data_IF_812951984805
#
_entry.id   IF_812951984805
#
_cell.length_a   1.000
_cell.length_b   1.000
_cell.length_c   1.000
_cell.angle_alpha   90.00
_cell.angle_beta   90.00
_cell.angle_gamma   90.00
#
_symmetry.space_group_name_H-M   'P 1'
#
loop_
_entity.id
_entity.type
_entity.pdbx_description
1 polymer ?
#
# COMPACT_ATOMS: atom_id res chain seq x y z
N UNK A 1 -23.72 -22.15 -3.95
CA UNK A 1 -23.33 -22.86 -2.39
C UNK A 1 -24.09 -21.97 -1.41
N UNK A 2 -24.84 -22.67 -0.60
CA UNK A 2 -25.80 -21.38 0.45
C UNK A 2 -24.65 -21.48 1.89
N UNK A 3 -24.58 -20.54 1.77
CA UNK A 3 -23.25 -20.67 3.26
C UNK A 3 -24.39 -20.81 4.36
N UNK A 4 -24.35 -21.80 5.23
CA UNK A 4 -24.49 -21.89 6.73
C UNK A 4 -23.60 -21.20 7.91
N UNK A 5 -24.36 -20.37 8.44
CA UNK A 5 -23.52 -19.32 9.27
C UNK A 5 -22.80 -17.58 8.76
N UNK A 6 -22.04 -17.64 9.50
CA UNK A 6 -21.63 -16.20 9.28
C UNK A 6 -20.26 -15.62 9.12
N UNK A 7 -19.42 -16.59 9.82
CA UNK A 7 -17.98 -16.63 9.92
C UNK A 7 -17.61 -17.85 9.30
N UNK A 8 -16.55 -17.16 8.21
CA UNK A 8 -15.68 -18.82 7.15
C UNK A 8 -14.24 -18.33 7.47
N UNK A 9 -13.32 -19.69 7.10
CA UNK A 9 -11.93 -19.17 6.44
C UNK A 9 -12.03 -18.66 5.40
N UNK A 10 -10.97 -17.32 5.15
CA UNK A 10 -11.09 -16.97 3.98
C UNK A 10 -9.25 -16.83 3.79
N UNK A 11 -8.93 -17.66 2.18
CA UNK A 11 -7.88 -17.84 1.48
C UNK A 11 -7.62 -16.89 0.63
N UNK A 12 -6.71 -15.74 1.00
CA UNK A 12 -6.28 -14.90 -0.28
C UNK A 12 -5.27 -15.81 -1.24
N UNK A 13 -4.68 -14.71 -2.10
CA UNK A 13 -3.86 -14.82 -2.87
C UNK A 13 -2.52 -14.27 -3.12
N UNK A 14 -1.10 -15.04 -3.05
CA UNK A 14 0.05 -14.20 -3.43
C UNK A 14 0.62 -14.01 -4.52
N UNK A 15 0.84 -12.51 -4.50
CA UNK A 15 1.46 -12.24 -6.07
C UNK A 15 3.31 -12.12 -5.71
N UNK A 16 3.56 -12.68 -6.75
CA UNK A 16 4.87 -13.09 -6.93
C UNK A 16 5.63 -11.50 -7.89
N UNK A 17 5.20 -10.22 -7.59
CA UNK A 17 6.35 -9.68 -7.78
C UNK A 17 7.80 -9.52 -7.24
N UNK A 18 8.65 -9.00 -8.74
CA UNK A 18 9.94 -9.38 -8.29
C UNK A 18 10.59 -8.57 -7.02
N UNK A 19 10.24 -7.59 -6.47
CA UNK A 19 10.57 -6.42 -5.74
C UNK A 19 10.38 -7.32 -4.16
N UNK A 20 8.76 -8.28 -4.24
CA UNK A 20 8.90 -9.01 -3.04
C UNK A 20 10.14 -9.69 -2.04
N UNK A 21 9.86 -10.05 -0.71
CA UNK A 21 10.92 -10.39 -0.24
C UNK A 21 10.49 -12.30 -0.49
N UNK A 22 10.97 -12.99 0.24
CA UNK A 22 11.43 -14.58 0.33
C UNK A 22 11.09 -14.87 1.34
N UNK A 23 10.69 -14.81 2.90
CA UNK A 23 10.73 -15.13 3.55
C UNK A 23 9.47 -15.05 4.76
N UNK A 24 9.38 -13.27 4.85
CA UNK A 24 7.87 -12.82 5.62
C UNK A 24 6.64 -13.66 5.40
N UNK A 25 6.35 -13.38 4.24
CA UNK A 25 5.11 -13.85 3.79
C UNK A 25 5.04 -15.70 3.52
N UNK A 26 6.03 -16.22 3.31
CA UNK A 26 6.32 -17.55 3.44
C UNK A 26 5.65 -18.30 4.73
N UNK A 27 6.77 -17.46 6.09
CA UNK A 27 6.88 -17.86 7.18
C UNK A 27 5.56 -17.43 7.69
N UNK A 28 5.03 -16.06 7.11
CA UNK A 28 3.34 -16.23 7.99
C UNK A 28 2.44 -16.94 7.47
N UNK A 29 1.78 -17.43 6.47
CA UNK A 29 1.12 -18.46 5.95
C UNK A 29 1.74 -20.00 6.01
N UNK A 30 2.89 -20.30 6.42
CA UNK A 30 3.23 -21.22 7.08
C UNK A 30 3.65 -22.57 6.05
N UNK A 31 3.97 -21.75 4.67
CA UNK A 31 4.50 -22.65 3.67
C UNK A 31 6.10 -22.79 3.31
N UNK A 32 6.62 -23.66 2.66
CA UNK A 32 8.26 -23.82 2.68
C UNK A 32 7.88 -23.08 1.23
N UNK A 33 8.84 -21.96 0.80
CA UNK A 33 9.40 -21.46 -0.82
C UNK A 33 10.85 -21.84 -1.00
N UNK A 34 10.43 -23.18 -1.39
CA UNK A 34 11.45 -24.13 -1.76
C UNK A 34 12.49 -23.08 -2.96
N UNK A 35 11.19 -22.36 -4.20
CA UNK A 35 11.72 -22.58 -5.46
C UNK A 35 12.32 -20.82 -5.21
N UNK A 36 12.16 -20.69 -4.01
CA UNK A 36 13.12 -18.88 -3.45
C UNK A 36 12.40 -17.46 -4.33
N UNK A 37 11.42 -18.33 -4.58
CA UNK A 37 10.24 -17.14 -5.30
C UNK A 37 9.63 -15.72 -4.52
N UNK A 38 9.61 -14.59 -5.30
CA UNK A 38 9.10 -13.26 -4.57
C UNK A 38 7.75 -14.38 -4.05
N UNK A 39 7.58 -13.18 -2.85
CA UNK A 39 6.36 -13.20 -2.31
C UNK A 39 5.93 -12.11 -2.05
N UNK A 40 5.28 -11.45 -2.53
CA UNK A 40 5.82 -9.74 -2.52
C UNK A 40 4.24 -9.30 -1.39
N UNK A 41 2.52 -9.75 -1.94
CA UNK A 41 1.79 -9.53 -1.02
C UNK A 41 1.15 -10.28 -1.63
N UNK A 42 0.17 -10.74 0.08
CA UNK A 42 -0.83 -11.49 -0.16
C UNK A 42 -2.42 -10.82 0.18
N UNK A 43 -3.15 -10.71 -1.21
CA UNK A 43 -4.22 -10.27 -0.90
C UNK A 43 -5.56 -10.64 -0.80
N UNK A 44 -6.17 -10.52 -0.12
CA UNK A 44 -7.26 -10.59 0.83
C UNK A 44 -8.64 -9.76 0.12
N UNK A 45 -9.83 -10.29 -0.32
CA UNK A 45 -10.34 -9.42 -1.02
C UNK A 45 -11.10 -10.44 -2.24
N UNK A 46 -12.56 -9.28 -2.64
CA UNK A 46 -12.83 -9.85 -3.99
C UNK A 46 -12.55 -9.18 -5.42
N UNK A 47 -11.35 -8.67 -5.32
CA UNK A 47 -10.41 -7.89 -6.99
C UNK A 47 -10.62 -9.05 -8.15
N UNK A 48 -10.87 -8.66 -9.24
CA UNK A 48 -11.40 -9.61 -10.01
C UNK A 48 -10.17 -9.93 -10.83
N UNK A 49 -9.25 -9.94 -10.63
CA UNK A 49 -7.99 -10.53 -11.07
C UNK A 49 -7.18 -11.69 -10.21
N UNK A 50 -7.79 -11.45 -8.92
CA UNK A 50 -7.11 -12.28 -7.78
C UNK A 50 -8.19 -12.49 -6.75
N UNK A 51 -9.58 -12.89 -6.67
CA UNK A 51 -10.32 -12.80 -5.72
C UNK A 51 -10.15 -14.32 -4.76
N UNK A 52 -10.00 -13.86 -3.47
CA UNK A 52 -10.02 -14.82 -2.40
C UNK A 52 -11.09 -15.78 -2.18
N UNK A 53 -10.98 -17.58 -2.10
CA UNK A 53 -12.13 -17.86 -1.56
C UNK A 53 -12.43 -18.01 0.11
N UNK A 54 -13.78 -18.42 -0.19
CA UNK A 54 -14.33 -18.77 1.07
C UNK A 54 -14.47 -20.32 1.15
N UNK A 55 -14.23 -20.95 2.61
CA UNK A 55 -13.63 -22.06 2.88
C UNK A 55 -15.09 -22.55 3.75
N UNK A 56 -15.75 -23.39 3.39
CA UNK A 56 -16.90 -23.64 3.70
C UNK A 56 -17.23 -25.15 3.91
N UNK A 57 -17.47 -26.19 4.20
CA UNK A 57 -17.94 -27.47 4.75
C UNK A 57 -16.90 -28.36 3.54
N UNK A 58 -15.52 -28.04 3.72
CA UNK A 58 -14.03 -28.49 2.69
C UNK A 58 -14.44 -27.97 1.54
N UNK A 59 -14.77 -26.86 1.07
CA UNK A 59 -15.47 -26.42 -0.36
C UNK A 59 -14.82 -24.86 -0.47
N UNK A 60 -14.06 -24.84 -1.30
CA UNK A 60 -13.60 -23.21 -1.68
C UNK A 60 -14.27 -23.15 -2.71
N UNK A 61 -15.28 -21.71 -2.53
CA UNK A 61 -15.70 -20.54 -3.38
C UNK A 61 -15.49 -19.51 -3.58
N UNK A 62 -14.94 -19.08 -4.98
CA UNK A 62 -14.85 -17.44 -4.92
C UNK A 62 -15.78 -16.42 -4.18
N UNK A 63 -14.70 -15.51 -3.50
CA UNK A 63 -15.63 -14.42 -3.02
C UNK A 63 -15.98 -13.27 -3.20
N UNK A 64 -15.78 -12.99 -4.86
CA UNK A 64 -15.99 -12.54 -6.01
C UNK A 64 -17.79 -12.95 -6.26
N UNK A 65 -17.27 -14.38 -6.37
CA UNK A 65 -18.36 -14.87 -7.22
C UNK A 65 -19.79 -15.03 -6.50
N UNK A 66 -19.36 -15.17 -5.23
CA UNK A 66 -20.49 -15.09 -3.84
C UNK A 66 -21.09 -13.73 -3.76
N UNK A 67 -20.52 -12.56 -3.77
CA UNK A 67 -20.88 -11.13 -3.57
C UNK A 67 -21.89 -11.09 -4.80
N UNK A 68 -21.42 -11.10 -5.94
CA UNK A 68 -22.55 -11.14 -7.32
C UNK A 68 -23.58 -12.13 -7.03
N UNK A 69 -23.53 -12.99 -6.53
CA UNK A 69 -24.83 -13.66 -6.60
C UNK A 69 -25.99 -13.38 -5.28
N UNK A 70 -25.46 -12.95 -4.70
CA UNK A 70 -25.95 -12.59 -3.21
C UNK A 70 -25.66 -11.24 -2.65
N UNK A 71 -25.17 -9.79 -3.38
CA UNK A 71 -24.80 -8.71 -2.63
C UNK A 71 -24.69 -8.12 -1.20
N UNK A 72 -26.46 -8.33 -1.37
CA UNK A 72 -27.03 -7.70 0.10
C UNK A 72 -26.48 -8.59 1.79
N UNK A 73 -26.92 -10.09 1.00
CA UNK A 73 -26.06 -10.90 2.36
C UNK A 73 -24.48 -10.75 2.50
N UNK A 74 -24.00 -10.23 1.55
CA UNK A 74 -23.09 -10.73 1.36
C UNK A 74 -21.80 -9.16 2.00
N UNK A 75 -22.15 -8.44 1.70
CA UNK A 75 -21.83 -6.55 2.18
C UNK A 75 -22.74 -6.12 2.53
N UNK A 76 -23.88 -5.86 2.31
CA UNK A 76 -25.00 -5.49 2.76
C UNK A 76 -25.63 -4.59 1.23
N UNK A 77 -26.89 -4.52 1.29
CA UNK A 77 -27.50 -3.89 0.28
C UNK A 77 -27.51 -2.31 0.11
N UNK A 78 -27.20 -1.83 1.43
CA UNK A 78 -26.19 -0.13 1.42
C UNK A 78 -24.59 -0.56 0.99
N UNK A 79 -23.88 -1.36 1.29
CA UNK A 79 -22.78 -0.90 0.57
C UNK A 79 -22.61 -1.74 -0.83
N UNK A 80 -23.59 -2.33 -1.26
CA UNK A 80 -23.98 -2.38 -2.68
C UNK A 80 -24.05 -1.55 -3.37
N UNK A 81 -25.22 -0.43 -2.88
CA UNK A 81 -26.24 0.12 -3.65
C UNK A 81 -25.01 1.78 -3.54
N UNK A 82 -24.08 1.71 -2.70
CA UNK A 82 -23.12 3.07 -2.78
C UNK A 82 -21.85 2.51 -3.95
N UNK A 83 -21.07 1.52 -3.82
CA UNK A 83 -20.07 0.91 -4.69
C UNK A 83 -19.90 -0.18 -5.49
N UNK A 84 -21.24 -0.93 -5.59
CA UNK A 84 -21.45 -2.01 -6.96
C UNK A 84 -20.68 -2.78 -6.44
N UNK A 85 -19.52 -3.22 -5.25
CA UNK A 85 -18.45 -4.23 -5.15
C UNK A 85 -18.29 -4.26 -3.08
N UNK A 86 -17.43 -5.24 -2.93
CA UNK A 86 -16.57 -4.73 -2.21
C UNK A 86 -15.80 -3.53 -2.14
N UNK A 87 -15.78 -2.79 -1.87
CA UNK A 87 -14.99 -1.33 -1.89
C UNK A 87 -13.69 -1.53 -1.59
N UNK A 88 -12.69 -2.28 -1.02
CA UNK A 88 -11.92 -2.42 0.06
C UNK A 88 -10.82 -3.82 -0.98
N UNK A 89 -9.43 -3.49 -1.00
CA UNK A 89 -8.87 -4.32 -1.17
C UNK A 89 -7.87 -4.48 -0.02
N UNK A 90 -7.57 -5.77 0.63
CA UNK A 90 -6.95 -5.55 2.03
C UNK A 90 -5.95 -6.74 1.46
N UNK A 91 -4.34 -6.55 2.20
CA UNK A 91 -3.03 -7.11 1.46
C UNK A 91 -2.23 -6.93 2.75
N UNK A 92 -1.40 -8.23 2.57
CA UNK A 92 -0.07 -8.19 4.01
C UNK A 92 1.23 -7.92 2.17
N UNK A 93 2.18 -6.94 2.70
CA UNK A 93 3.46 -6.76 1.70
C UNK A 93 4.36 -7.40 2.36
N UNK A 94 5.66 -7.57 1.81
CA UNK A 94 6.61 -7.69 2.05
C UNK A 94 7.40 -7.11 0.95
N UNK A 95 7.91 -5.58 1.50
CA UNK A 95 9.09 -4.54 0.75
C UNK A 95 10.27 -5.01 1.00
N UNK A 96 10.89 -5.53 -0.01
CA UNK A 96 12.50 -5.85 -0.12
C UNK A 96 13.00 -4.61 -0.91
N UNK A 97 12.37 -4.82 -2.28
CA UNK A 97 13.15 -3.71 -2.61
C UNK A 97 11.88 -2.62 -2.79
N UNK A 98 12.16 -1.03 -3.37
CA UNK A 98 11.56 0.09 -3.83
C UNK A 98 10.68 -0.15 -4.45
N UNK A 99 9.46 0.39 -4.69
CA UNK A 99 8.13 0.09 -5.23
C UNK A 99 8.68 1.79 -6.32
N UNK A 100 7.40 1.76 -7.60
CA UNK A 100 7.48 2.69 -8.08
C UNK A 100 6.63 3.78 -7.31
N UNK A 101 7.61 4.80 -7.54
CA UNK A 101 6.48 6.01 -7.16
C UNK A 101 5.55 6.37 -7.66
N UNK A 102 4.10 6.60 -7.21
CA UNK A 102 2.74 6.74 -7.59
C UNK A 102 2.29 7.87 -6.68
N UNK A 103 1.16 8.01 -7.76
CA UNK A 103 0.05 9.43 -7.60
C UNK A 103 -1.03 8.80 -7.98
N UNK A 104 -2.13 9.03 -7.23
CA UNK A 104 -3.68 8.27 -7.14
C UNK A 104 -4.35 9.67 -7.89
N UNK A 105 -5.55 9.50 -8.86
CA UNK A 105 -6.24 10.56 -8.91
C UNK A 105 -6.99 10.59 -7.99
N UNK A 106 -8.03 11.62 -7.50
CA UNK A 106 -9.47 11.90 -7.24
C UNK A 106 -10.40 10.93 -7.94
N UNK A 107 -11.55 10.50 -7.30
CA UNK A 107 -12.88 9.37 -7.96
C UNK A 107 -13.10 10.44 -8.93
N UNK A 108 -13.58 11.77 -8.99
CA UNK A 108 -13.86 12.53 -10.33
C UNK A 108 -12.52 12.26 -11.51
N UNK A 109 -11.61 12.45 -11.28
CA UNK A 109 -10.57 12.38 -12.29
C UNK A 109 -10.22 11.13 -12.74
N UNK A 110 -10.56 9.98 -11.77
CA UNK A 110 -10.49 8.51 -12.21
C UNK A 110 -11.59 8.57 -13.28
N UNK A 111 -12.98 9.00 -13.18
CA UNK A 111 -13.81 8.95 -14.12
C UNK A 111 -13.71 9.25 -15.67
N UNK A 112 -13.16 10.65 -15.64
CA UNK A 112 -12.85 11.46 -16.36
C UNK A 112 -11.97 11.21 -17.00
N UNK A 113 -10.51 10.83 -16.49
CA UNK A 113 -9.52 10.34 -17.33
C UNK A 113 -10.06 8.55 -18.00
N UNK A 114 -10.89 7.79 -16.87
CA UNK A 114 -11.17 6.27 -17.54
C UNK A 114 -11.84 6.55 -18.56
N UNK A 115 -12.83 7.57 -19.06
CA UNK A 115 -13.63 7.78 -20.10
C UNK A 115 -13.18 8.14 -21.24
N UNK A 116 -11.95 9.51 -21.47
CA UNK A 116 -11.01 9.84 -22.43
C UNK A 116 -10.05 8.91 -22.80
N UNK A 117 -9.57 8.14 -21.99
CA UNK A 117 -8.82 6.64 -22.64
C UNK A 117 -9.73 6.15 -23.44
N UNK A 118 -10.99 5.66 -23.34
CA UNK A 118 -11.72 4.79 -23.80
C UNK A 118 -12.48 5.52 -25.03
N UNK A 119 -12.45 6.77 -25.28
CA UNK A 119 -12.87 7.51 -26.29
C UNK A 119 -11.86 8.00 -27.32
N UNK A 120 -10.73 7.61 -26.45
CA UNK A 120 -9.05 7.46 -27.23
C UNK A 120 -8.66 6.47 -27.98
N UNK A 121 -9.71 5.23 -27.81
CA UNK A 121 -9.60 3.43 -28.13
C UNK A 121 -8.33 2.70 -27.28
N UNK A 122 -7.95 3.81 -26.29
CA UNK A 122 -7.34 3.44 -25.58
C UNK A 122 -7.19 1.66 -25.15
N UNK A 123 -6.89 0.42 -25.18
CA UNK A 123 -6.97 -0.96 -24.91
C UNK A 123 -6.86 -0.63 -23.12
N UNK A 124 -7.84 -1.08 -22.41
CA UNK A 124 -7.75 -1.48 -20.96
C UNK A 124 -6.46 -1.64 -20.15
N UNK A 125 -5.65 -2.87 -21.11
CA UNK A 125 -4.25 -3.62 -21.14
C UNK A 125 -3.39 -2.93 -21.88
N UNK A 126 -3.23 -1.77 -22.25
CA UNK A 126 -2.06 -1.39 -23.25
C UNK A 126 -1.35 -0.89 -21.87
N UNK A 127 0.05 -0.82 -22.33
CA UNK A 127 1.26 -0.77 -21.48
C UNK A 127 1.10 0.61 -21.30
N UNK A 128 0.93 2.12 -21.88
CA UNK A 128 0.18 3.48 -21.71
C UNK A 128 -1.21 3.74 -21.29
N UNK A 129 -1.90 2.77 -20.72
CA UNK A 129 -2.97 2.96 -19.86
C UNK A 129 -3.03 3.61 -18.31
N UNK A 130 -3.45 4.96 -18.15
CA UNK A 130 -3.10 5.15 -16.61
C UNK A 130 -4.48 4.77 -16.15
N UNK A 131 -5.71 4.78 -16.63
CA UNK A 131 -6.98 4.46 -15.50
C UNK A 131 -7.49 3.30 -16.15
N UNK A 132 -6.94 2.32 -15.27
CA UNK A 132 -7.81 0.75 -15.52
C UNK A 132 -8.85 1.01 -14.87
N UNK A 133 -9.33 1.73 -14.34
CA UNK A 133 -10.68 1.92 -13.71
C UNK A 133 -11.35 2.75 -12.90
N UNK A 134 -13.09 3.22 -12.79
CA UNK A 134 -13.37 4.65 -12.48
C UNK A 134 -13.02 4.74 -10.96
N UNK A 135 -12.09 4.10 -9.98
CA UNK A 135 -11.78 4.21 -8.80
C UNK A 135 -10.93 5.16 -8.77
N UNK A 136 -10.89 6.22 -7.19
CA UNK A 136 -10.10 6.42 -6.49
C UNK A 136 -9.47 5.37 -6.12
N UNK A 137 -8.03 5.56 -5.54
CA UNK A 137 -7.22 4.63 -4.75
C UNK A 137 -6.40 5.33 -3.47
N UNK A 138 -7.24 5.56 -2.39
CA UNK A 138 -6.68 5.99 -0.94
C UNK A 138 -6.14 4.53 -0.61
N UNK A 139 -5.54 4.89 0.17
CA UNK A 139 -4.62 3.78 1.15
C UNK A 139 -4.15 4.35 2.55
N UNK A 140 -4.04 2.86 3.22
CA UNK A 140 -3.77 3.05 4.23
C UNK A 140 -2.84 1.88 4.84
N UNK A 141 -1.55 1.80 5.19
CA UNK A 141 -0.73 1.28 5.85
C UNK A 141 -0.23 0.95 7.23
N UNK A 142 -0.34 0.12 8.36
CA UNK A 142 -0.19 -0.35 9.27
C UNK A 142 1.17 -1.56 8.96
N UNK A 143 2.08 -0.58 9.47
CA UNK A 143 3.58 -1.12 9.78
C UNK A 143 3.99 -2.36 10.81
N UNK A 144 3.98 -3.65 10.41
CA UNK A 144 4.15 -4.38 10.41
C UNK A 144 5.82 -5.07 11.61
N UNK A 145 6.64 -4.31 10.68
CA UNK A 145 8.16 -4.16 11.25
C UNK A 145 8.77 -2.50 11.15
N UNK A 146 9.67 -2.21 11.24
CA UNK A 146 9.78 -1.40 11.15
C UNK A 146 10.31 -1.15 9.82
N UNK A 147 9.70 0.24 9.22
CA UNK A 147 9.02 0.73 7.75
C UNK A 147 9.51 1.60 6.98
N UNK A 148 9.99 1.90 5.98
CA UNK A 148 10.97 3.26 5.12
C UNK A 148 9.83 3.35 4.53
N UNK A 149 9.08 4.92 3.67
CA UNK A 149 8.41 5.21 2.80
C UNK A 149 8.66 6.36 2.18
N UNK A 150 8.94 6.89 0.68
CA UNK A 150 8.51 8.23 0.91
C UNK A 150 7.04 8.63 0.74
N UNK A 151 7.33 9.85 1.14
CA UNK A 151 5.69 10.31 1.60
C UNK A 151 5.74 11.94 1.33
N UNK A 152 5.24 12.46 0.05
CA UNK A 152 4.63 13.64 -0.50
C UNK A 152 6.07 14.90 -0.54
N UNK A 153 6.09 15.58 -0.88
CA UNK A 153 7.30 16.59 -0.86
C UNK A 153 7.87 17.28 0.44
N UNK A 154 8.98 17.64 0.33
CA UNK A 154 9.26 18.02 1.34
C UNK A 154 9.34 19.73 1.79
N UNK A 155 8.89 20.29 2.51
CA UNK A 155 9.08 21.83 2.62
C UNK A 155 9.64 22.69 1.76
N UNK A 156 9.75 23.88 1.13
CA UNK A 156 10.70 24.29 0.72
C UNK A 156 11.83 24.80 1.52
N UNK A 157 12.14 25.19 2.47
CA UNK A 157 13.11 25.27 3.00
C UNK A 157 13.78 24.01 3.47
N UNK A 158 13.19 23.01 3.77
CA UNK A 158 14.26 21.81 3.63
C UNK A 158 14.17 21.57 2.21
N UNK A 159 14.00 21.56 1.04
CA UNK A 159 14.16 21.16 0.09
C UNK A 159 15.24 22.00 -0.56
N UNK A 160 15.35 23.25 -0.16
CA UNK A 160 16.76 24.10 -0.53
C UNK A 160 17.86 23.58 -0.21
N UNK A 161 17.93 23.29 1.71
CA UNK A 161 18.91 22.91 1.93
C UNK A 161 19.03 21.59 1.49
N UNK A 162 18.84 20.73 1.20
CA UNK A 162 18.92 19.27 0.63
C UNK A 162 19.65 19.33 -1.13
N UNK A 163 19.07 20.83 -1.72
CA UNK A 163 19.64 20.96 -2.88
C UNK A 163 21.21 22.12 -2.29
N UNK A 164 21.42 22.55 -1.80
CA UNK A 164 22.39 23.21 -1.07
C UNK A 164 23.71 22.20 -0.60
N UNK A 165 23.19 21.26 -0.31
CA UNK A 165 23.80 20.72 0.79
C UNK A 165 24.29 19.51 -0.04
N UNK A 166 24.36 19.21 -1.70
CA UNK A 166 24.17 17.99 -2.25
C UNK A 166 24.67 18.49 -3.46
N UNK A 167 26.09 18.61 -3.94
CA UNK A 167 26.68 19.66 -5.03
C UNK A 167 26.46 19.16 -6.26
N UNK A 168 25.32 18.22 -6.54
CA UNK A 168 25.62 17.61 -7.87
C UNK A 168 24.07 17.92 -8.01
N UNK A 169 22.87 18.68 -7.65
CA UNK A 169 21.83 18.81 -7.00
C UNK A 169 21.82 20.44 -6.90
N UNK A 170 22.85 21.45 -6.86
CA UNK A 170 22.75 22.49 -6.62
C UNK A 170 22.05 23.37 -7.83
N UNK A 171 22.56 22.82 -9.06
CA UNK A 171 22.17 23.34 -10.08
C UNK A 171 20.22 23.49 -10.67
N UNK A 172 19.76 22.92 -9.59
CA UNK A 172 18.61 22.81 -9.61
C UNK A 172 17.78 24.21 -8.36
N UNK A 173 18.48 24.89 -8.06
CA UNK A 173 18.06 25.43 -6.90
C UNK A 173 17.70 27.17 -7.60
N UNK A 174 18.00 27.07 -8.69
CA UNK A 174 17.62 28.62 -9.60
C UNK A 174 16.06 27.71 -10.25
N UNK A 175 15.86 26.78 -10.35
CA UNK A 175 15.05 26.34 -10.90
C UNK A 175 13.58 26.58 -9.60
N UNK A 176 14.42 25.92 -8.55
CA UNK A 176 13.15 26.08 -7.47
C UNK A 176 12.77 27.13 -7.17
N UNK A 177 13.69 28.15 -6.88
CA UNK A 177 13.15 29.47 -6.48
C UNK A 177 12.64 29.90 -7.46
N UNK A 178 12.84 29.96 -8.73
CA UNK A 178 12.03 30.83 -9.79
C UNK A 178 10.50 30.29 -9.59
N UNK A 179 10.39 28.41 -9.81
CA UNK A 179 9.61 27.83 -10.46
C UNK A 179 8.62 27.77 -9.27
N UNK A 180 8.50 27.22 -7.88
CA UNK A 180 8.34 26.69 -6.73
C UNK A 180 8.64 25.14 -7.22
N UNK A 181 8.08 23.92 -6.16
CA UNK A 181 7.76 22.74 -6.28
C UNK A 181 7.45 22.18 -7.49
N UNK A 182 6.32 23.11 -8.14
CA UNK A 182 5.68 22.46 -9.65
C UNK A 182 6.75 22.17 -10.63
N UNK A 183 7.44 23.62 -10.86
CA UNK A 183 8.27 23.60 -11.76
C UNK A 183 9.58 23.14 -11.71
N UNK A 184 10.28 22.85 -10.53
CA UNK A 184 11.45 22.30 -10.19
C UNK A 184 10.81 20.27 -10.61
N UNK A 185 9.64 19.99 -10.24
CA UNK A 185 9.41 18.30 -10.34
C UNK A 185 8.98 18.49 -12.03
N UNK A 186 8.01 19.52 -12.67
CA UNK A 186 8.15 19.54 -14.26
C UNK A 186 9.69 19.28 -14.66
N UNK A 187 10.61 20.23 -14.76
CA UNK A 187 11.88 20.42 -15.13
C UNK A 187 12.72 18.61 -15.07
N UNK A 188 12.89 18.75 -14.05
CA UNK A 188 13.55 16.85 -14.02
C UNK A 188 12.71 16.01 -14.71
N UNK A 189 11.58 15.99 -14.66
CA UNK A 189 10.58 14.51 -15.18
C UNK A 189 10.62 15.16 -16.60
N UNK A 190 10.85 16.26 -17.39
CA UNK A 190 10.78 16.69 -18.71
C UNK A 190 12.90 16.52 -19.52
N UNK A 191 13.53 16.41 -18.54
CA UNK A 191 14.70 16.51 -18.77
C UNK A 191 15.03 15.12 -19.70
N UNK A 192 16.17 15.90 -21.42
CA UNK A 192 16.42 14.15 -21.90
C UNK A 192 17.43 13.55 -20.81
N UNK A 193 17.36 12.80 -21.46
CA UNK A 193 17.67 11.09 -20.67
C UNK A 193 19.75 11.56 -20.86
N UNK A 194 20.37 12.31 -21.49
CA UNK A 194 21.75 12.66 -21.53
C UNK A 194 21.71 13.53 -20.42
N UNK A 195 20.84 14.09 -20.21
CA UNK A 195 21.09 15.27 -18.99
C UNK A 195 20.95 14.86 -17.63
N UNK A 196 20.19 13.69 -17.07
CA UNK A 196 19.80 13.27 -16.07
C UNK A 196 20.71 12.38 -16.04
N UNK A 197 21.56 11.76 -16.89
CA UNK A 197 22.62 10.78 -16.42
C UNK A 197 23.91 11.44 -16.27
N UNK A 198 24.14 12.70 -16.85
CA UNK A 198 24.81 13.45 -16.46
C UNK A 198 25.26 14.39 -15.19
N UNK A 199 23.80 14.30 -14.94
CA UNK A 199 23.50 14.58 -13.66
C UNK A 199 23.48 14.14 -12.38
N UNK A 200 22.87 12.59 -12.63
CA UNK A 200 22.45 11.92 -11.50
C UNK A 200 23.94 10.72 -11.25
N UNK A 201 24.96 10.54 -12.71
CA UNK A 201 25.74 9.14 -12.29
C UNK A 201 26.81 9.63 -11.29
N UNK A 202 27.70 10.91 -11.55
CA UNK A 202 28.28 12.14 -10.44
C UNK A 202 27.79 11.45 -8.81
N UNK A 203 26.36 11.86 -8.96
CA UNK A 203 25.86 11.87 -7.33
C UNK A 203 25.81 10.54 -6.91
N UNK A 204 25.07 9.10 -7.78
CA UNK A 204 25.38 7.68 -7.26
C UNK A 204 26.63 7.59 -6.76
N UNK A 205 27.83 7.64 -7.80
CA UNK A 205 29.09 7.25 -7.22
C UNK A 205 29.64 8.36 -5.93
N UNK A 206 28.95 9.33 -6.05
CA UNK A 206 29.77 9.91 -4.81
C UNK A 206 29.04 9.20 -3.30
N UNK A 207 27.37 9.37 -3.88
CA UNK A 207 26.68 8.52 -2.35
C UNK A 207 27.33 6.99 -2.28
N UNK A 208 27.84 6.14 -3.16
CA UNK A 208 28.37 5.04 -2.87
C UNK A 208 29.66 5.14 -2.20
N UNK A 209 30.08 5.83 -2.55
CA UNK A 209 31.60 6.20 -1.85
C UNK A 209 31.28 6.67 -0.74
N UNK A 210 30.28 7.81 -0.05
CA UNK A 210 30.00 8.26 1.08
C UNK A 210 29.50 6.71 2.20
N UNK A 211 28.48 5.98 1.21
CA UNK A 211 28.31 5.11 1.93
C UNK A 211 29.26 3.48 2.43
N UNK A 212 30.28 3.53 1.58
CA UNK A 212 31.23 2.90 1.92
C UNK A 212 32.42 3.64 3.03
N UNK A 213 32.47 4.52 3.25
CA UNK A 213 33.14 4.91 4.47
C UNK A 213 32.35 5.07 5.61
N UNK A 214 31.04 4.80 5.46
CA UNK A 214 29.95 4.44 6.86
C UNK A 214 29.24 5.72 6.75
N UNK A 215 29.24 6.95 6.15
CA UNK A 215 28.89 8.51 6.42
C UNK A 215 26.89 8.16 5.83
N UNK A 216 26.65 7.51 6.07
CA UNK A 216 24.79 6.99 5.49
C UNK A 216 24.07 6.31 6.27
N UNK A 217 22.61 6.75 6.53
CA UNK A 217 22.03 6.24 7.23
C UNK A 217 20.64 6.30 6.64
N UNK A 218 19.52 5.38 6.39
CA UNK A 218 18.11 5.35 6.24
C UNK A 218 17.40 6.57 6.26
N UNK A 219 17.53 7.49 6.87
CA UNK A 219 17.23 8.89 6.87
C UNK A 219 17.72 9.74 5.78
N UNK A 220 18.75 9.76 5.09
CA UNK A 220 19.48 10.43 3.70
C UNK A 220 18.93 9.83 2.65
N UNK A 221 18.65 10.63 1.67
CA UNK A 221 18.60 10.01 0.38
C UNK A 221 19.84 9.55 -0.12
N UNK A 222 20.89 9.47 0.38
CA UNK A 222 21.88 8.81 -0.34
C UNK A 222 21.99 7.14 -0.36
N UNK A 223 21.43 7.01 0.95
CA UNK A 223 21.42 5.51 1.79
C UNK A 223 20.81 4.77 0.78
N UNK A 224 19.09 4.95 0.09
CA UNK A 224 18.19 4.76 -0.51
C UNK A 224 18.86 5.18 -2.13
N UNK A 225 19.78 5.57 -2.78
CA UNK A 225 19.89 5.89 -4.35
C UNK A 225 20.83 4.59 -4.09
N UNK A 226 22.37 4.02 -3.19
CA UNK A 226 22.72 3.44 -2.63
C UNK A 226 22.43 2.20 -3.19
N UNK A 227 21.36 1.62 -2.17
CA UNK A 227 20.39 0.56 -2.10
C UNK A 227 19.86 0.18 -3.74
N UNK A 228 19.35 1.15 -4.20
CA UNK A 228 19.34 1.02 -6.01
C UNK A 228 20.38 0.21 -6.50
N UNK A 229 22.00 0.79 -6.34
CA UNK A 229 22.73 0.97 -7.43
C UNK A 229 23.52 0.19 -7.01
N UNK A 230 24.09 -0.10 -5.61
CA UNK A 230 25.15 -0.94 -4.80
C UNK A 230 25.43 -2.46 -5.36
N UNK A 231 26.22 -2.89 -6.01
CA UNK A 231 26.88 -4.06 -6.52
C UNK A 231 26.58 -3.68 -8.64
N UNK A 232 25.99 -3.11 -8.65
CA UNK A 232 26.28 -2.36 -10.20
C UNK A 232 27.46 -1.58 -10.80
N UNK A 233 27.46 -2.45 -12.57
CA UNK A 233 28.97 -1.52 -12.65
C UNK A 233 28.36 -0.36 -13.88
N UNK A 234 27.21 -0.82 -14.41
CA UNK A 234 26.99 -0.24 -15.63
C UNK A 234 25.84 1.27 -14.98
N UNK A 235 26.37 2.63 -15.41
CA UNK A 235 25.22 3.49 -14.97
C UNK A 235 24.57 4.16 -16.14
N UNK A 236 23.88 3.64 -16.74
CA UNK A 236 23.37 4.02 -17.61
C UNK A 236 21.66 4.36 -18.10
N UNK A 237 20.88 5.10 -18.51
CA UNK A 237 19.45 4.94 -18.47
C UNK A 237 18.90 5.21 -17.36
N UNK A 238 19.94 6.31 -16.40
CA UNK A 238 19.68 6.27 -14.72
C UNK A 238 18.25 6.39 -14.64
N UNK A 239 17.44 6.55 -13.55
CA UNK A 239 16.07 6.67 -13.26
C UNK A 239 15.82 7.62 -12.81
N UNK A 240 15.20 8.81 -13.69
CA UNK A 240 14.92 10.06 -12.56
C UNK A 240 13.87 10.14 -11.59
N UNK A 241 13.63 9.15 -11.30
CA UNK A 241 12.44 8.80 -9.76
C UNK A 241 13.73 9.34 -8.55
N UNK A 242 15.04 9.19 -8.77
CA UNK A 242 16.21 9.01 -7.95
C UNK A 242 16.45 10.75 -7.44
N UNK A 243 15.62 11.88 -8.24
CA UNK A 243 15.36 13.13 -7.83
C UNK A 243 14.35 13.03 -7.14
N UNK A 244 13.47 12.20 -7.38
CA UNK A 244 12.18 12.53 -6.16
C UNK A 244 12.42 11.45 -4.77
N UNK A 245 14.02 11.14 -4.44
CA UNK A 245 14.15 10.15 -2.94
C UNK A 245 14.81 11.59 -2.77
N UNK A 246 15.54 12.60 -2.97
CA UNK A 246 15.49 13.74 -2.57
C UNK A 246 14.39 14.83 -2.26
N UNK A 247 13.71 14.75 -3.06
CA UNK A 247 12.64 15.86 -3.07
C UNK A 247 10.98 15.73 -2.20
N UNK A 248 11.08 14.26 -1.40
CA UNK A 248 10.02 13.69 -0.89
C UNK A 248 10.55 13.36 0.44
N UNK A 249 9.71 13.62 1.31
CA UNK A 249 9.90 13.36 2.97
C UNK A 249 9.93 11.37 2.78
N UNK A 250 11.77 11.25 3.66
CA UNK A 250 11.60 10.10 3.77
C UNK A 250 11.11 10.03 5.07
N UNK A 251 9.95 8.91 4.94
CA UNK A 251 9.21 8.53 6.25
C UNK A 251 9.65 7.02 7.14
N UNK A 252 10.21 7.24 8.35
CA UNK A 252 10.55 5.85 9.04
C UNK A 252 8.98 5.60 9.80
N UNK A 253 8.25 4.83 9.89
CA UNK A 253 7.22 3.87 10.52
C UNK A 253 7.54 2.85 11.43
N UNK A 254 7.10 2.88 12.79
CA UNK A 254 7.65 2.00 13.33
C UNK A 254 6.24 0.98 13.77
N UNK A 255 6.53 -0.44 13.98
CA UNK A 255 5.57 -1.60 14.04
C UNK A 255 4.54 -0.90 15.29
N UNK A 256 2.88 -1.20 13.97
CA UNK A 256 1.53 -0.57 15.02
C UNK A 256 1.76 0.92 14.27
N UNK A 257 2.11 1.58 14.38
CA UNK A 257 1.97 2.57 13.34
C UNK A 257 1.64 2.41 11.96
N UNK A 258 1.09 3.81 11.71
CA UNK A 258 0.33 3.66 10.16
C UNK A 258 0.73 5.41 9.47
N UNK A 259 0.15 5.28 8.46
CA UNK A 259 0.47 6.15 7.45
C UNK A 259 -0.80 5.96 6.12
N UNK A 260 -1.72 7.07 6.44
CA UNK A 260 -2.60 7.79 4.92
C UNK A 260 -2.07 8.08 3.78
N UNK A 261 -2.77 7.31 2.63
CA UNK A 261 -2.14 7.98 1.09
C UNK A 261 -3.18 7.95 0.75
N UNK A 262 -3.07 9.73 0.83
CA UNK A 262 -4.80 10.27 -0.16
C UNK A 262 -4.32 10.57 -1.51
N UNK A 263 -5.24 10.81 -2.19
CA UNK A 263 -4.63 11.23 -3.91
C UNK A 263 -3.95 12.37 -3.76
N UNK A 264 -3.40 12.51 -5.01
CA UNK A 264 -2.86 13.32 -5.21
C UNK A 264 -1.33 13.94 -4.63
N UNK A 265 -1.14 13.14 -3.15
CA UNK A 265 -0.36 12.98 -2.81
C UNK A 265 1.27 11.70 -3.43
N UNK A 266 2.58 12.31 -3.54
CA UNK A 266 3.55 11.02 -4.27
C UNK A 266 4.12 11.15 -3.22
N UNK A 267 3.70 9.27 -3.55
CA UNK A 267 4.49 7.81 -2.28
C UNK A 267 5.16 7.21 -3.05
N UNK A 268 6.00 6.03 -2.16
CA UNK A 268 6.34 4.82 -2.64
C UNK A 268 6.97 4.17 -1.40
N UNK A 269 6.94 2.82 -1.10
CA UNK A 269 7.25 2.09 0.00
C UNK A 269 8.70 1.63 -0.85
N UNK A 270 9.66 1.76 0.72
CA UNK A 270 11.17 1.33 0.12
C UNK A 270 11.94 0.33 0.42
N UNK A 271 10.74 0.20 2.02
CA UNK A 271 11.42 -1.30 2.71
C UNK A 271 10.71 -1.50 3.74
N UNK A 272 9.95 -2.93 4.42
CA UNK A 272 9.36 -3.45 5.00
C UNK A 272 8.01 -4.03 5.35
N UNK A 273 7.94 -4.75 6.60
CA UNK A 273 6.15 -5.24 6.27
C UNK A 273 5.09 -4.42 6.82
N UNK A 274 4.45 -4.22 5.94
CA UNK A 274 3.00 -3.46 6.38
C UNK A 274 1.59 -4.39 6.05
N UNK A 275 0.32 -4.17 6.58
CA UNK A 275 -0.79 -4.50 6.02
C UNK A 275 -1.40 -3.35 5.79
N UNK A 276 -1.83 -3.17 4.74
CA UNK A 276 -2.07 -2.68 3.49
C UNK A 276 -3.69 -2.76 3.59
N UNK A 277 -4.48 -1.52 3.38
CA UNK A 277 -5.79 -1.56 3.12
C UNK A 277 -5.99 -0.56 2.24
N UNK A 278 -6.48 -0.87 1.04
CA UNK A 278 -7.14 0.39 -0.20
C UNK A 278 -8.63 0.61 -0.66
N UNK A 279 -9.16 1.37 -1.10
CA UNK A 279 -9.89 1.35 -2.00
C UNK A 279 -9.82 0.22 -3.04
N UNK A 280 -10.76 -0.56 -3.84
CA UNK A 280 -10.33 -1.59 -4.70
C UNK A 280 -10.31 -0.46 -6.09
N UNK A 281 -8.90 -0.39 -6.49
CA UNK A 281 -8.47 0.23 -7.87
C UNK A 281 -7.47 0.04 -8.01
N UNK A 282 -6.98 -0.36 -9.34
CA UNK A 282 -5.60 -0.46 -10.11
C UNK A 282 -5.06 1.21 -10.57
N UNK A 283 -5.56 1.94 -10.33
CA UNK A 283 -5.14 3.45 -11.21
C UNK A 283 -3.72 3.94 -10.35
N UNK A 284 -2.76 3.99 -11.30
CA UNK A 284 -1.83 4.22 -10.55
C UNK A 284 -0.96 5.38 -12.17
N UNK A 285 -0.22 6.52 -11.44
CA UNK A 285 0.29 7.64 -12.44
C UNK A 285 1.75 7.26 -11.78
N UNK A 286 2.48 7.15 -12.20
CA UNK A 286 3.80 6.73 -12.15
C UNK A 286 4.56 7.37 -11.93
N UNK A 287 6.09 8.14 -11.23
CA UNK A 287 6.40 9.24 -11.20
C UNK A 287 8.00 8.67 -11.10
N UNK A 288 8.38 7.66 -11.16
CA UNK A 288 9.78 6.88 -11.30
C UNK A 288 9.90 5.66 -10.60
N UNK A 289 11.04 5.47 -10.27
CA UNK A 289 12.08 3.72 -9.71
C UNK A 289 11.00 3.03 -10.39
N UNK A 290 10.82 2.92 -12.04
CA UNK A 290 9.96 2.04 -12.62
C UNK A 290 10.51 1.74 -13.98
N UNK A 291 10.74 0.57 -14.82
CA UNK A 291 10.56 0.70 -16.09
C UNK A 291 9.47 0.92 -16.63
N UNK A 292 8.54 0.66 -16.12
CA UNK A 292 7.48 1.42 -16.62
C UNK A 292 6.80 2.61 -17.73
N UNK A 293 5.82 2.78 -18.06
CA UNK A 293 5.45 4.08 -18.80
C UNK A 293 5.38 4.74 -17.78
N UNK A 294 5.47 5.86 -17.94
CA UNK A 294 5.33 7.22 -17.42
C UNK A 294 4.75 8.39 -17.91
N UNK A 295 3.21 8.78 -18.07
CA UNK A 295 2.75 9.94 -18.29
C UNK A 295 2.84 10.96 -17.69
N UNK A 296 4.14 11.83 -18.02
CA UNK A 296 4.18 13.00 -17.03
C UNK A 296 3.23 14.16 -17.07
N UNK A 297 2.36 14.09 -18.35
CA UNK A 297 1.36 15.12 -18.46
C UNK A 297 0.35 14.88 -17.62
N UNK A 298 -0.29 13.85 -17.51
CA UNK A 298 -1.04 12.91 -16.52
C UNK A 298 -0.63 13.14 -14.48
N UNK A 299 0.32 12.40 -14.42
CA UNK A 299 0.88 12.98 -13.66
C UNK A 299 1.45 14.02 -13.05
N UNK A 300 1.57 15.40 -13.83
CA UNK A 300 1.39 16.79 -13.36
C UNK A 300 0.11 17.00 -12.76
N UNK A 301 -0.44 16.92 -13.31
CA UNK A 301 -2.07 17.20 -13.59
C UNK A 301 -2.75 16.67 -12.13
N UNK A 302 -2.10 15.38 -11.35
CA UNK A 302 -2.76 15.30 -10.10
C UNK A 302 -1.59 14.99 -9.15
N UNK A 303 -0.66 15.83 -9.35
CA UNK A 303 0.39 15.52 -8.08
C UNK A 303 0.32 16.94 -7.47
N UNK A 304 -0.46 16.14 -5.92
CA UNK A 304 -0.24 17.86 -5.11
C UNK A 304 1.21 18.64 -5.21
N UNK A 305 1.68 19.87 -5.54
CA UNK A 305 3.13 20.31 -4.96
C UNK A 305 2.40 21.24 -3.99
N UNK A 306 2.54 20.74 -3.18
CA UNK A 306 2.82 21.39 -1.67
C UNK A 306 4.06 20.76 -0.63
N UNK A 307 4.54 21.46 0.40
CA UNK A 307 5.19 20.88 1.24
C UNK A 307 3.92 19.99 2.47
N UNK A 308 4.48 18.98 2.48
CA UNK A 308 4.14 18.17 3.28
C UNK A 308 4.65 17.39 4.61
N UNK A 309 4.05 17.24 5.86
CA UNK A 309 4.27 17.30 7.06
C UNK A 309 3.70 15.22 6.70
N UNK A 310 4.52 14.48 7.50
CA UNK A 310 3.51 13.29 6.98
C UNK A 310 3.04 12.89 8.43
N UNK A 311 1.95 12.25 8.83
CA UNK A 311 1.14 11.96 9.44
C UNK A 311 1.58 10.76 10.00
N UNK A 312 2.02 10.42 10.99
CA UNK A 312 2.83 8.74 11.40
C UNK A 312 1.31 8.42 12.66
N UNK A 313 0.40 8.20 12.63
CA UNK A 313 -0.88 7.75 13.50
C UNK A 313 -0.11 6.55 14.68
N UNK A 314 -0.74 6.51 15.12
CA UNK A 314 -0.25 5.63 16.41
C UNK A 314 -1.40 4.61 16.88
N UNK A 315 -2.38 4.82 16.36
CA UNK A 315 -4.52 4.75 16.26
C UNK A 315 -4.84 4.84 17.72
N UNK A 316 -5.99 5.24 17.46
CA UNK A 316 -6.97 5.72 18.88
C UNK A 316 -7.57 4.56 19.15
N UNK A 317 -7.16 4.19 20.27
CA UNK A 317 -7.55 3.51 20.88
C UNK A 317 -9.10 3.13 21.52
N UNK A 318 -9.76 2.35 20.77
CA UNK A 318 -11.34 1.85 20.88
C UNK A 318 -11.75 1.31 22.53
N UNK A 319 -10.52 0.52 23.01
CA UNK A 319 -11.01 -0.09 24.32
C UNK A 319 -9.76 -0.57 24.56
N UNK A 320 -9.39 -1.95 25.44
CA UNK A 320 -8.35 -2.41 25.80
C UNK A 320 -7.24 -3.03 25.03
N UNK A 321 -7.89 -3.72 24.04
CA UNK A 321 -7.46 -4.40 22.99
C UNK A 321 -7.47 -4.21 21.62
N UNK A 322 -8.17 -3.08 21.02
CA UNK A 322 -8.98 -2.43 20.14
C UNK A 322 -8.11 -1.14 19.35
N UNK A 323 -7.28 -0.64 18.56
CA UNK A 323 -7.19 0.42 18.00
C UNK A 323 -7.62 0.81 16.72
N UNK A 324 -8.14 2.20 16.76
CA UNK A 324 -8.97 2.82 15.46
C UNK A 324 -7.45 3.10 14.44
N UNK A 325 -7.18 3.17 13.26
CA UNK A 325 -6.29 4.21 12.25
C UNK A 325 -7.54 4.78 11.55
N UNK A 326 -7.47 5.88 11.76
CA UNK A 326 -8.55 6.83 11.16
C UNK A 326 -8.28 6.73 9.77
N UNK A 327 -9.55 6.58 8.35
CA UNK A 327 -9.10 6.85 7.44
C UNK A 327 -10.14 7.58 6.76
N UNK A 328 -10.30 8.70 6.26
CA UNK A 328 -11.02 10.15 5.99
C UNK A 328 -11.78 9.51 4.61
N UNK A 329 -12.50 8.05 4.12
CA UNK A 329 -13.31 7.65 3.16
C UNK A 329 -14.15 6.85 3.77
N UNK A 330 -15.32 6.82 2.84
CA UNK A 330 -16.52 5.67 2.79
C UNK A 330 -15.46 4.42 2.57
N UNK A 331 -14.80 4.22 1.82
CA UNK A 331 -14.28 2.73 1.46
C UNK A 331 -14.34 1.60 2.28
N UNK A 332 -13.40 2.16 3.30
CA UNK A 332 -12.95 1.29 3.92
C UNK A 332 -12.58 1.70 5.61
N UNK A 333 -12.25 0.95 6.53
CA UNK A 333 -11.43 0.99 7.92
C UNK A 333 -10.66 -0.19 8.46
N UNK A 334 -10.23 0.63 9.22
CA UNK A 334 -8.66 -0.91 9.78
C UNK A 334 -8.41 -0.37 11.18
N UNK A 335 -8.28 -1.79 11.95
CA UNK A 335 -8.16 -1.69 13.29
C UNK A 335 -7.28 -2.83 13.53
N UNK A 336 -6.23 -2.58 14.41
CA UNK A 336 -5.44 -3.59 15.19
C UNK A 336 -5.59 -4.06 16.75
N UNK A 337 -5.98 -5.43 16.48
CA UNK A 337 -6.35 -6.17 17.99
C UNK A 337 -5.11 -6.36 18.69
N UNK A 338 -4.86 -5.87 19.57
CA UNK A 338 -3.49 -6.55 20.17
C UNK A 338 -4.03 -7.35 21.98
N UNK A 339 -3.47 -8.56 21.72
CA UNK A 339 -4.67 -9.20 22.88
C UNK A 339 -3.46 -10.22 23.69
N UNK A 340 -3.29 -10.02 24.84
CA UNK A 340 -2.36 -10.83 25.67
C UNK A 340 -3.29 -12.48 25.97
N UNK A 341 -2.62 -13.38 26.39
CA UNK A 341 -2.97 -14.97 26.67
C UNK A 341 -4.84 -14.37 27.87
N UNK A 342 -5.69 -15.01 27.00
CA UNK A 342 -6.90 -15.14 27.75
C UNK A 342 -7.93 -13.71 27.77
N UNK A 343 -7.06 -12.80 26.92
CA UNK A 343 -8.22 -11.67 27.16
C UNK A 343 -8.94 -11.97 25.63
N UNK A 344 -10.51 -11.31 26.00
CA UNK A 344 -11.76 -11.34 25.38
C UNK A 344 -12.20 -10.11 24.46
N UNK A 345 -12.26 -9.65 23.47
CA UNK A 345 -13.29 -8.37 22.82
C UNK A 345 -13.92 -8.92 22.23
N UNK A 346 -15.20 -7.94 22.18
CA UNK A 346 -16.06 -8.14 21.65
C UNK A 346 -16.56 -7.49 20.31
N UNK A 347 -17.07 -7.90 19.17
CA UNK A 347 -17.71 -6.15 18.57
C UNK A 347 -18.88 -6.76 17.56
N UNK A 348 -19.63 -5.94 17.05
CA UNK A 348 -20.62 -6.49 16.09
C UNK A 348 -20.17 -6.21 14.49
N UNK A 349 -20.32 -6.79 13.53
CA UNK A 349 -20.07 -6.69 11.86
C UNK A 349 -21.56 -5.65 11.58
N UNK A 350 -20.52 -4.29 10.98
CA UNK A 350 -21.90 -4.16 10.69
C UNK A 350 -21.70 -4.52 8.81
N UNK A 351 -20.82 -4.44 8.58
CA UNK A 351 -20.39 -4.66 6.91
C UNK A 351 -19.60 -5.65 6.57
N UNK A 352 -19.28 -6.30 5.57
CA UNK A 352 -18.46 -7.36 5.68
C UNK A 352 -16.90 -7.37 5.92
N UNK A 353 -16.65 -8.01 6.93
CA UNK A 353 -15.22 -7.81 7.78
C UNK A 353 -13.94 -8.71 7.48
N UNK A 354 -12.93 -8.78 7.07
CA UNK A 354 -11.75 -9.83 6.80
C UNK A 354 -10.56 -9.43 7.78
N UNK A 355 -10.64 -10.56 8.57
CA UNK A 355 -9.13 -10.71 10.19
C UNK A 355 -8.69 -11.22 10.06
N UNK A 356 -7.27 -10.77 9.89
CA UNK A 356 -5.71 -11.83 9.85
C UNK A 356 -5.33 -11.75 10.86
N UNK A 357 -5.00 -12.74 11.50
CA UNK A 357 -3.98 -12.86 12.25
C UNK A 357 -2.12 -12.95 12.07
N UNK A 358 -1.92 -11.74 12.30
CA UNK A 358 -0.62 -11.51 11.80
C UNK A 358 0.64 -12.27 13.19
N UNK A 359 0.31 -12.64 14.34
CA UNK A 359 0.68 -13.07 14.86
C UNK A 359 0.05 -13.87 15.90
N UNK A 360 0.44 -14.68 16.50
CA UNK A 360 -0.22 -15.11 17.68
C UNK A 360 -1.69 -16.13 16.60
N UNK A 361 -2.10 -15.99 17.96
CA UNK A 361 -4.67 -16.54 17.79
C UNK A 361 -5.16 -16.28 18.64
N UNK A 362 -6.04 -16.78 18.39
CA UNK A 362 -7.40 -16.79 19.58
C UNK A 362 -8.48 -18.19 19.29
N UNK A 363 -9.43 -17.94 19.58
CA UNK A 363 -11.04 -18.25 19.04
C UNK A 363 -11.81 -17.40 18.63
N UNK A 364 -12.53 -17.83 17.60
CA UNK A 364 -13.69 -16.61 17.31
C UNK A 364 -15.25 -17.25 17.73
N UNK A 365 -16.01 -16.68 18.50
CA UNK A 365 -17.12 -17.20 18.57
C UNK A 365 -18.44 -16.52 18.16
N UNK A 366 -19.27 -16.71 17.22
CA UNK A 366 -20.40 -15.94 16.48
C UNK A 366 -21.33 -16.19 17.40
N UNK A 367 -22.41 -15.56 17.20
CA UNK A 367 -24.06 -15.32 17.81
C UNK A 367 -24.65 -16.25 17.07
N UNK A 368 -24.36 -16.45 15.23
CA UNK A 368 -25.09 -17.88 14.70
C UNK A 368 -24.44 -19.27 14.98
N UNK A 369 -23.62 -19.36 16.19
CA UNK A 369 -23.45 -20.66 16.67
C UNK A 369 -22.00 -20.92 16.03
N UNK A 370 -21.44 -19.90 15.33
CA UNK A 370 -19.63 -20.22 14.88
C UNK A 370 -18.59 -20.75 16.04
N UNK A 371 -17.77 -21.51 15.98
CA UNK A 371 -16.91 -21.41 16.46
C UNK A 371 -15.59 -21.78 15.92
N UNK A 372 -14.38 -20.94 16.09
CA UNK A 372 -13.56 -21.05 14.62
C UNK A 372 -12.20 -20.80 15.55
N UNK A 373 -11.31 -21.48 15.31
CA UNK A 373 -10.17 -21.25 15.71
C UNK A 373 -9.04 -20.29 14.66
N UNK A 374 -8.85 -19.50 15.13
CA UNK A 374 -7.66 -18.63 14.24
C UNK A 374 -6.27 -18.43 14.42
N UNK A 375 -5.29 -18.96 13.25
CA UNK A 375 -3.86 -18.92 14.09
C UNK A 375 -2.94 -18.46 12.89
N UNK A 376 -1.71 -17.61 13.62
CA UNK A 376 -0.85 -16.94 12.39
C UNK A 376 -0.89 -16.99 10.82
N UNK A 377 -1.19 -16.66 10.22
CA UNK A 377 -1.46 -16.38 8.56
C UNK A 377 -2.97 -16.87 8.72
N UNK A 378 -3.37 -17.04 9.14
CA UNK A 378 -5.01 -17.74 8.52
C UNK A 378 -5.88 -16.61 8.68
N UNK A 379 -7.00 -16.43 7.86
CA UNK A 379 -7.71 -15.25 7.77
C UNK A 379 -9.06 -15.49 7.85
N UNK A 380 -10.39 -14.78 8.44
CA UNK A 380 -11.28 -15.53 8.61
C UNK A 380 -12.15 -13.98 7.87
N UNK A 381 -13.37 -14.48 7.18
CA UNK A 381 -14.59 -13.06 6.84
C UNK A 381 -15.64 -13.28 7.46
N UNK A 382 -16.04 -12.34 7.89
CA UNK A 382 -17.06 -12.24 9.36
C UNK A 382 -18.33 -11.61 7.54
N UNK A 383 -19.58 -12.04 7.76
CA UNK A 383 -20.72 -11.12 7.33
C UNK A 383 -21.09 -10.38 7.95
N UNK A 384 -22.20 -9.38 7.62
CA UNK A 384 -22.71 -8.12 8.28
C UNK A 384 -23.93 -9.08 9.30
N UNK A 385 -23.89 -8.10 10.78
CA UNK A 385 -24.65 -8.56 11.20
C UNK A 385 -24.56 -9.66 12.19
N UNK A 386 -23.65 -9.94 12.58
CA UNK A 386 -22.60 -11.14 12.93
C UNK A 386 -22.44 -10.24 14.53
N UNK A 387 -22.89 -10.86 15.50
CA UNK A 387 -21.96 -10.09 16.68
C UNK A 387 -20.88 -11.62 17.10
N UNK A 388 -19.70 -10.97 17.70
CA UNK A 388 -18.53 -12.19 17.96
C UNK A 388 -17.84 -11.83 18.83
N UNK A 389 -17.05 -12.57 19.47
CA UNK A 389 -15.61 -12.25 20.71
C UNK A 389 -14.68 -13.20 19.71
N UNK A 390 -13.78 -12.67 20.66
CA UNK A 390 -12.71 -13.26 19.99
C UNK A 390 -11.69 -13.32 21.25
N UNK A 391 -11.22 -14.72 21.70
CA UNK A 391 -10.94 -15.22 22.93
C UNK A 391 -9.53 -15.40 22.61
N UNK A 392 -8.14 -14.71 23.19
CA UNK A 392 -6.67 -14.76 22.99
C UNK A 392 -6.35 -16.23 23.47
N UNK A 393 -5.37 -17.26 23.00
CA UNK A 393 -4.50 -18.36 22.98
C UNK A 393 -3.28 -18.16 23.99
N UNK A 394 -2.76 -17.11 23.74
CA UNK A 394 -1.57 -16.21 23.76
C UNK A 394 -1.39 -14.90 23.50
N UNK A 395 -0.36 -13.83 23.62
CA UNK A 395 -0.25 -13.06 22.95
C UNK A 395 -0.09 -13.07 21.04
N UNK A 396 -1.16 -11.76 20.87
CA UNK A 396 -1.68 -11.73 19.45
C UNK A 396 -2.29 -10.81 18.99
N UNK A 397 -1.60 -10.31 17.72
CA UNK A 397 -1.93 -9.10 16.90
C UNK A 397 -3.04 -9.92 15.95
N UNK A 398 -4.36 -9.57 15.78
CA UNK A 398 -5.12 -9.30 14.60
C UNK A 398 -5.51 -7.96 13.82
N UNK A 399 -5.55 -8.31 12.30
CA UNK A 399 -5.19 -6.63 11.79
C UNK A 399 -7.09 -7.07 11.00
N UNK A 400 -8.46 -6.21 11.39
CA UNK A 400 -9.15 -6.32 10.69
C UNK A 400 -9.54 -4.71 9.51
N UNK A 401 -10.34 -5.16 8.95
CA UNK A 401 -10.37 -4.45 7.93
C UNK A 401 -12.14 -4.50 7.50
N UNK A 402 -12.89 -3.52 7.42
CA UNK A 402 -13.85 -3.74 7.37
C UNK A 402 -14.70 -1.63 6.21
N UNK A 403 -16.27 -2.20 5.64
CA UNK A 403 -16.57 -0.68 5.49
C UNK A 403 -17.09 0.05 6.63
N UNK A 404 -16.73 1.20 6.85
CA UNK A 404 -17.31 2.10 7.84
C UNK A 404 -19.00 2.46 8.01
N UNK A 405 -19.73 2.30 8.87
CA UNK A 405 -21.10 2.24 8.96
C UNK A 405 -21.28 3.69 8.64
#
# INVERSE_FOLDING_TARGET
MELIGKIFKLKGKVQNYAWGGYDYIPHLLGFDNKDRKPCAEYWMGAHPSASSEIIHTGQASSLLALINANPGTMITEQVFQQFGELPYLFKILDVKDMLSIQVHPTKEEAVKGFEAENAAGIPINAPNRNYKDKNHKPEVMIALSEFWLLHGFKHLPDLEKILEDTAELNILLPVLRKNGLKGLYQFVMELGQDTVDGMLIPLIKNELSRKSRGDLNKQMPGWWVCKLYEGKTDFTNIDRGIFSIYFFNIVKVEKGEAVFQKAGVPHAYLEGQNAELMANSDNVLRGGLTPKYIDVSELMKHTLFEGVTPDVMKGIKLGDCEKNYPCPVPDFGINAIEMHGGQTTSASSSSFEIIIAVEGGGIINGSSGANMTIKQGEVVAILPGEDYTITSSGNCLLIKAFVPA
#
